data_IF_116106963333
#
_entry.id   IF_116106963333
#
_cell.length_a   1.000
_cell.length_b   1.000
_cell.length_c   1.000
_cell.angle_alpha   90.00
_cell.angle_beta   90.00
_cell.angle_gamma   90.00
#
_symmetry.space_group_name_H-M   'P 1'
#
loop_
_entity.id
_entity.type
_entity.pdbx_description
1 polymer ?
#
# COMPACT_ATOMS: atom_id res chain seq x y z
N UNK A 1 -18.60 27.26 -37.74
CA UNK A 1 -17.20 26.60 -38.56
C UNK A 1 -16.00 26.31 -37.25
N UNK A 2 -15.57 25.21 -37.64
CA UNK A 2 -15.19 24.61 -35.78
C UNK A 2 -14.36 24.77 -35.76
N UNK A 3 -14.20 24.89 -34.15
CA UNK A 3 -12.90 24.59 -33.41
C UNK A 3 -12.44 23.06 -33.38
N UNK A 4 -11.47 23.38 -34.10
CA UNK A 4 -10.19 22.14 -33.70
C UNK A 4 -9.50 22.00 -32.45
N UNK A 5 -10.25 21.49 -31.26
CA UNK A 5 -9.56 20.66 -30.39
C UNK A 5 -8.27 20.07 -30.95
N UNK A 6 -7.30 20.43 -30.72
CA UNK A 6 -5.69 20.11 -31.06
C UNK A 6 -5.67 18.53 -29.44
N UNK A 7 -5.84 17.51 -30.13
CA UNK A 7 -5.38 16.75 -28.91
C UNK A 7 -4.38 16.14 -29.05
N UNK A 8 -3.31 16.92 -28.28
CA UNK A 8 -1.80 16.61 -28.28
C UNK A 8 -2.13 15.40 -27.34
N UNK A 9 -1.71 14.21 -28.18
CA UNK A 9 -1.57 12.76 -27.93
C UNK A 9 -0.16 12.85 -26.66
N UNK A 10 -0.90 12.72 -25.35
CA UNK A 10 0.35 12.24 -24.73
C UNK A 10 1.07 11.26 -24.70
N UNK A 11 1.99 11.61 -25.13
CA UNK A 11 3.16 10.15 -25.55
C UNK A 11 3.62 9.18 -24.32
N UNK A 12 3.56 8.28 -24.74
CA UNK A 12 3.33 6.57 -23.21
C UNK A 12 4.91 7.10 -22.89
N UNK A 13 5.18 7.27 -21.96
CA UNK A 13 6.32 7.51 -21.20
C UNK A 13 7.17 6.10 -21.60
N UNK A 14 8.49 6.51 -22.20
CA UNK A 14 9.14 5.63 -22.55
C UNK A 14 9.89 4.86 -21.31
N UNK A 15 9.71 3.29 -21.39
CA UNK A 15 10.81 2.61 -20.40
C UNK A 15 12.06 2.85 -19.93
N UNK A 16 12.04 2.89 -18.82
CA UNK A 16 13.53 3.15 -18.62
C UNK A 16 14.13 1.82 -19.41
N UNK A 17 15.37 2.75 -20.05
CA UNK A 17 16.71 2.13 -20.38
C UNK A 17 17.77 1.78 -19.00
N UNK A 18 18.69 0.62 -19.78
CA UNK A 18 20.07 0.55 -19.09
C UNK A 18 20.89 1.50 -18.89
N UNK A 19 21.14 2.25 -18.16
CA UNK A 19 21.86 3.40 -17.55
C UNK A 19 20.98 4.55 -16.60
N UNK A 20 19.64 4.16 -17.13
CA UNK A 20 18.77 5.30 -16.28
C UNK A 20 18.61 5.16 -14.97
N UNK A 21 18.54 6.26 -13.83
CA UNK A 21 18.69 6.77 -12.88
C UNK A 21 17.21 6.01 -12.24
N UNK A 22 17.89 5.44 -10.83
CA UNK A 22 16.63 4.95 -10.01
C UNK A 22 15.22 5.79 -9.70
N UNK A 23 14.18 5.49 -9.38
CA UNK A 23 13.04 6.25 -8.89
C UNK A 23 13.15 5.67 -7.41
N UNK A 24 12.89 6.92 -6.76
CA UNK A 24 12.46 6.86 -5.10
C UNK A 24 11.41 7.47 -5.14
N UNK A 25 10.73 6.26 -4.07
CA UNK A 25 8.84 6.69 -3.63
C UNK A 25 9.29 6.65 -2.27
N UNK A 26 8.01 7.59 -1.98
CA UNK A 26 7.24 7.43 -0.10
C UNK A 26 6.06 7.38 -0.63
N UNK A 27 5.39 6.19 0.21
CA UNK A 27 4.00 5.97 0.54
C UNK A 27 3.13 6.39 1.57
N UNK A 28 2.17 6.63 1.99
CA UNK A 28 1.70 6.66 3.08
C UNK A 28 1.10 6.22 2.72
N UNK A 29 -0.07 5.05 4.23
CA UNK A 29 -0.86 4.69 4.46
C UNK A 29 -1.80 5.05 5.39
N UNK A 30 -2.44 5.79 5.36
CA UNK A 30 -3.10 6.56 6.57
C UNK A 30 -4.19 5.96 7.15
N UNK A 31 -5.37 5.30 6.72
CA UNK A 31 -6.21 5.07 7.32
C UNK A 31 -6.97 3.72 6.26
N UNK A 32 -8.14 2.73 7.23
CA UNK A 32 -8.56 2.32 6.21
C UNK A 32 -10.26 2.37 7.11
N UNK A 33 -11.15 2.28 6.15
CA UNK A 33 -12.20 2.52 6.76
C UNK A 33 -13.24 1.14 6.76
N UNK A 34 -14.40 0.65 7.43
CA UNK A 34 -15.06 -0.49 7.20
C UNK A 34 -14.08 -1.45 7.22
N UNK A 35 -12.97 -1.79 7.89
CA UNK A 35 -12.12 -2.53 7.85
C UNK A 35 -12.83 -4.20 8.20
N UNK A 36 -13.12 -5.01 7.35
CA UNK A 36 -14.26 -6.35 7.45
C UNK A 36 -13.48 -7.18 8.66
N UNK A 37 -14.24 -7.66 9.84
CA UNK A 37 -13.66 -8.80 10.98
C UNK A 37 -14.30 -9.84 11.04
N UNK A 38 -14.80 -11.14 11.11
CA UNK A 38 -15.67 -11.21 11.49
C UNK A 38 -15.80 -12.01 12.83
N UNK A 39 -17.31 -11.56 13.37
CA UNK A 39 -17.77 -12.23 14.96
C UNK A 39 -17.15 -12.87 15.95
N UNK A 40 -17.05 -14.30 14.64
CA UNK A 40 -16.33 -15.58 15.46
C UNK A 40 -15.14 -14.93 15.46
N UNK A 41 -14.00 -14.43 15.20
CA UNK A 41 -12.75 -14.07 15.48
C UNK A 41 -12.53 -13.53 16.23
N UNK A 42 -13.50 -12.16 16.59
CA UNK A 42 -13.45 -11.86 17.76
C UNK A 42 -13.62 -12.15 19.21
N UNK A 43 -14.88 -13.16 19.17
CA UNK A 43 -15.65 -13.72 20.23
C UNK A 43 -14.59 -14.71 20.71
N UNK A 44 -13.58 -15.31 19.71
CA UNK A 44 -12.25 -15.92 20.07
C UNK A 44 -11.85 -15.68 20.70
N UNK A 45 -11.36 -14.47 20.16
CA UNK A 45 -9.89 -13.78 20.83
C UNK A 45 -10.08 -13.29 22.15
N UNK A 46 -11.20 -12.75 22.14
CA UNK A 46 -12.33 -11.89 23.20
C UNK A 46 -11.89 -13.32 24.74
N UNK A 47 -12.83 -14.11 24.10
CA UNK A 47 -13.05 -15.54 25.16
C UNK A 47 -11.92 -16.35 25.62
N UNK A 48 -10.57 -15.98 25.28
CA UNK A 48 -9.39 -16.45 25.56
C UNK A 48 -8.62 -15.11 26.29
N UNK A 49 -8.89 -13.97 26.73
CA UNK A 49 -8.35 -13.17 26.98
C UNK A 49 -7.71 -12.22 26.06
N UNK A 50 -7.33 -12.67 24.87
CA UNK A 50 -6.31 -12.03 24.11
C UNK A 50 -6.72 -11.10 23.58
N UNK A 51 -5.79 -10.14 22.52
CA UNK A 51 -5.92 -9.12 21.67
C UNK A 51 -5.88 -9.01 20.09
N UNK A 52 -7.11 -8.06 19.72
CA UNK A 52 -6.46 -8.17 18.26
C UNK A 52 -5.68 -6.23 18.09
N UNK A 53 -4.75 -6.24 17.48
CA UNK A 53 -4.06 -5.23 16.75
C UNK A 53 -4.30 -5.22 14.68
N UNK A 54 -4.42 -4.58 14.57
CA UNK A 54 -3.95 -4.36 12.78
C UNK A 54 -3.11 -3.51 12.47
N UNK A 55 -2.66 -4.00 11.11
CA UNK A 55 -1.73 -3.41 10.21
C UNK A 55 -1.47 -3.42 9.11
N UNK A 56 -0.56 -2.94 7.83
CA UNK A 56 -0.79 -3.29 6.72
C UNK A 56 0.37 -3.89 6.39
N UNK A 57 0.55 -4.56 5.50
CA UNK A 57 1.81 -5.22 5.00
C UNK A 57 2.13 -4.74 3.57
N UNK A 58 3.42 -4.55 3.15
CA UNK A 58 3.62 -4.11 1.84
C UNK A 58 4.55 -4.67 1.01
N UNK A 59 4.41 -5.61 -0.41
CA UNK A 59 5.36 -6.41 -0.75
C UNK A 59 5.06 -5.82 -2.50
N UNK A 60 6.01 -6.62 -3.37
CA UNK A 60 5.75 -5.87 -4.77
C UNK A 60 5.95 -7.30 -5.53
N UNK A 61 5.01 -7.35 -6.65
CA UNK A 61 4.54 -8.45 -7.55
C UNK A 61 4.79 -8.14 -8.34
N UNK A 62 5.71 -8.66 -9.72
CA UNK A 62 5.21 -8.57 -10.76
C UNK A 62 4.79 -9.73 -11.77
N UNK A 63 3.76 -8.77 -12.60
CA UNK A 63 2.34 -9.70 -12.94
C UNK A 63 3.07 -10.75 -14.15
N UNK A 64 4.10 -10.50 -15.14
CA UNK A 64 4.36 -11.37 -15.92
C UNK A 64 5.10 -12.67 -15.43
N UNK A 65 6.10 -12.58 -14.31
CA UNK A 65 6.31 -13.37 -13.82
C UNK A 65 5.55 -14.16 -12.85
N UNK A 66 4.57 -13.74 -12.30
CA UNK A 66 3.47 -14.21 -11.49
C UNK A 66 4.22 -14.15 -10.10
N UNK A 67 5.29 -13.41 -9.60
CA UNK A 67 6.17 -13.42 -8.38
C UNK A 67 6.27 -12.36 -8.10
N UNK A 68 6.41 -12.77 -6.21
CA UNK A 68 6.73 -11.32 -5.43
C UNK A 68 7.71 -11.11 -5.41
N UNK A 69 9.14 -10.31 -5.25
CA UNK A 69 10.21 -9.34 -5.45
C UNK A 69 10.04 -8.70 -4.48
N UNK A 70 11.65 -8.69 -3.99
CA UNK A 70 12.08 -7.22 -2.78
C UNK A 70 11.84 -8.18 -1.58
N UNK A 71 11.89 -7.06 -0.83
CA UNK A 71 11.68 -7.35 1.11
C UNK A 71 10.23 -7.28 0.94
N UNK A 72 9.67 -7.53 1.85
CA UNK A 72 8.01 -7.40 2.58
C UNK A 72 8.02 -6.16 3.92
N UNK A 73 7.47 -5.33 3.70
CA UNK A 73 7.34 -4.55 5.19
C UNK A 73 5.92 -4.63 5.71
N UNK A 74 6.20 -5.06 7.17
CA UNK A 74 5.24 -4.68 7.75
C UNK A 74 5.13 -3.51 8.96
N UNK A 75 3.56 -2.85 8.65
CA UNK A 75 3.26 -2.10 9.40
C UNK A 75 3.31 -1.65 11.13
N UNK A 76 3.09 -0.75 12.11
CA UNK A 76 2.97 -0.98 13.16
C UNK A 76 1.75 -1.59 13.53
N UNK A 77 1.35 -2.76 14.49
CA UNK A 77 0.31 -2.86 15.38
C UNK A 77 -0.17 -1.52 15.76
N UNK A 78 -1.60 -1.88 15.52
CA UNK A 78 -2.64 -0.70 15.80
C UNK A 78 -3.76 -0.93 15.92
N UNK A 79 -4.57 -0.57 17.10
CA UNK A 79 -6.30 -0.78 17.57
C UNK A 79 -7.46 -0.42 16.89
N UNK A 80 -8.13 -0.39 16.55
CA UNK A 80 -8.87 -0.21 16.15
C UNK A 80 -9.89 1.20 17.15
N UNK A 81 -10.24 2.06 16.35
CA UNK A 81 -10.37 3.31 17.05
C UNK A 81 -12.14 3.34 17.36
N UNK A 82 -12.94 2.40 16.36
CA UNK A 82 -13.96 2.32 15.83
C UNK A 82 -14.33 0.68 15.49
N UNK A 83 -15.87 0.17 16.18
CA UNK A 83 -16.15 -0.69 15.94
C UNK A 83 -17.75 -0.39 15.65
N UNK A 84 -18.13 -0.79 14.41
CA UNK A 84 -19.54 -0.99 14.26
C UNK A 84 -20.14 -1.78 13.48
N UNK A 85 -21.70 -2.53 14.11
CA UNK A 85 -21.95 -4.11 13.32
C UNK A 85 -22.21 -3.74 11.98
N UNK A 86 -21.95 -4.82 11.32
CA UNK A 86 -21.92 -5.00 10.07
C UNK A 86 -23.36 -6.36 9.77
N UNK A 87 -23.03 -6.49 8.53
CA UNK A 87 -23.83 -7.35 8.14
C UNK A 87 -23.49 -9.10 8.13
N UNK A 88 -24.44 -10.08 8.24
CA UNK A 88 -23.75 -11.61 7.95
C UNK A 88 -22.41 -11.72 9.11
N UNK A 89 -22.92 -11.23 10.22
CA UNK A 89 -21.29 -11.67 11.36
C UNK A 89 -20.22 -11.00 11.11
N UNK A 90 -20.06 -9.91 9.99
CA UNK A 90 -19.27 -8.88 10.13
C UNK A 90 -19.44 -7.37 11.09
N UNK A 91 -18.04 -7.45 11.34
CA UNK A 91 -17.99 -6.19 12.47
C UNK A 91 -16.74 -5.48 11.49
N UNK A 92 -17.60 -4.23 11.06
CA UNK A 92 -16.66 -2.99 10.58
C UNK A 92 -15.81 -2.34 11.53
N UNK A 93 -14.56 -2.05 11.33
CA UNK A 93 -13.16 -1.19 11.84
C UNK A 93 -12.65 -0.38 11.14
N UNK A 94 -12.84 0.79 12.09
CA UNK A 94 -11.80 1.84 11.77
C UNK A 94 -10.67 2.16 12.13
N UNK A 95 -9.43 2.13 11.57
CA UNK A 95 -8.26 1.89 11.82
C UNK A 95 -7.58 2.85 11.22
N UNK A 96 -6.54 3.48 12.10
CA UNK A 96 -5.57 4.80 11.97
C UNK A 96 -4.21 4.20 11.66
N UNK A 97 -3.59 3.73 10.38
CA UNK A 97 -2.18 3.41 10.50
C UNK A 97 -1.30 4.49 9.96
N UNK A 98 -1.59 5.49 9.69
CA UNK A 98 -0.38 6.39 9.30
C UNK A 98 1.28 6.09 9.43
N UNK A 99 1.13 4.88 8.55
CA UNK A 99 2.64 4.31 8.12
C UNK A 99 2.85 4.97 6.94
N UNK A 100 4.74 5.08 7.10
CA UNK A 100 5.18 5.75 6.29
C UNK A 100 5.89 4.63 5.40
N UNK A 101 6.34 4.42 4.44
CA UNK A 101 7.06 3.39 3.37
C UNK A 101 7.87 4.10 2.00
N UNK A 102 9.30 3.40 1.94
CA UNK A 102 9.93 4.30 1.49
C UNK A 102 10.62 2.84 0.66
N UNK A 103 10.66 3.57 -0.89
CA UNK A 103 11.56 2.56 -1.10
C UNK A 103 12.45 3.44 -2.70
N UNK A 104 13.56 2.46 -3.33
CA UNK A 104 13.88 3.04 -4.62
C UNK A 104 14.18 1.64 -5.21
N UNK A 105 13.71 1.87 -7.08
CA UNK A 105 14.15 0.77 -8.05
C UNK A 105 14.22 1.64 -9.27
N UNK A 106 15.27 0.45 -10.03
CA UNK A 106 15.41 0.81 -11.24
C UNK A 106 14.07 0.29 -12.17
N UNK A 107 12.92 -0.59 -11.43
CA UNK A 107 12.20 -0.71 -12.03
C UNK A 107 10.86 -0.23 -12.76
N UNK A 108 10.78 0.05 -14.22
CA UNK A 108 9.70 0.95 -14.65
C UNK A 108 8.88 0.29 -15.62
N UNK A 109 8.19 -0.90 -14.91
CA UNK A 109 7.21 -1.67 -15.77
C UNK A 109 5.64 -1.44 -14.70
N UNK A 110 5.00 -1.18 -16.07
CA UNK A 110 3.66 -0.96 -15.43
C UNK A 110 2.84 -2.44 -14.99
N UNK A 111 3.20 -3.54 -15.25
CA UNK A 111 2.70 -4.34 -14.88
C UNK A 111 3.94 -5.04 -13.56
N UNK A 112 4.53 -4.08 -12.51
CA UNK A 112 4.57 -4.07 -10.89
C UNK A 112 3.74 -3.57 -10.87
N UNK A 113 3.34 -4.09 -9.16
CA UNK A 113 2.42 -3.61 -8.46
C UNK A 113 2.87 -3.38 -7.07
N UNK A 114 2.59 -2.37 -6.41
CA UNK A 114 2.86 -2.52 -4.77
C UNK A 114 1.74 -3.26 -4.64
N UNK A 115 1.87 -4.26 -3.53
CA UNK A 115 0.77 -4.77 -3.27
C UNK A 115 0.58 -4.07 -1.65
N UNK A 116 -0.52 -4.13 -0.86
CA UNK A 116 -1.23 -3.41 0.40
C UNK A 116 -2.00 -5.18 0.86
N UNK A 117 -1.61 -5.86 2.06
CA UNK A 117 -2.40 -6.94 2.23
C UNK A 117 -2.83 -5.92 3.82
N UNK A 118 -3.46 -6.69 4.06
CA UNK A 118 -4.53 -6.11 5.33
C UNK A 118 -4.29 -7.40 6.76
N UNK A 119 -3.81 -7.00 7.41
CA UNK A 119 -3.86 -8.51 8.63
C UNK A 119 -3.92 -8.20 9.77
N UNK A 120 -4.76 -8.71 10.71
CA UNK A 120 -4.91 -8.88 11.80
C UNK A 120 -4.29 -9.58 12.51
N UNK A 121 -3.92 -9.14 13.71
CA UNK A 121 -2.72 -10.27 14.58
C UNK A 121 -2.95 -10.25 15.53
N UNK A 122 -3.14 -11.20 16.63
CA UNK A 122 -3.56 -11.75 17.76
C UNK A 122 -2.50 -12.01 18.48
N UNK A 123 -2.51 -11.43 19.78
CA UNK A 123 -1.62 -11.39 20.95
C UNK A 123 -2.54 -11.77 22.08
N UNK A 124 -1.05 -12.25 22.93
CA UNK A 124 -2.12 -12.55 24.25
C UNK A 124 -1.70 -11.22 25.01
N UNK A 125 -2.59 -10.69 25.80
CA UNK A 125 -3.18 -10.14 26.19
C UNK A 125 -2.29 -9.51 27.44
N UNK A 126 -2.20 -10.84 28.48
CA UNK A 126 -0.51 -10.08 29.72
C UNK A 126 0.70 -10.44 29.19
N UNK A 127 1.08 -11.17 28.16
CA UNK A 127 2.34 -11.25 27.53
C UNK A 127 2.79 -10.41 26.46
N UNK A 128 1.91 -9.73 26.07
CA UNK A 128 2.09 -9.37 24.00
C UNK A 128 2.78 -10.03 23.72
N UNK A 129 2.75 -10.79 23.32
CA UNK A 129 3.37 -12.55 22.79
C UNK A 129 2.41 -12.38 21.40
N UNK A 130 2.75 -12.47 20.05
CA UNK A 130 2.16 -12.53 18.63
C UNK A 130 1.80 -14.30 18.58
N UNK A 131 0.57 -14.71 18.74
CA UNK A 131 -0.16 -15.52 18.76
C UNK A 131 -0.64 -16.15 17.11
N UNK A 132 -1.45 -15.30 16.11
CA UNK A 132 -1.77 -15.76 15.35
C UNK A 132 -1.62 -14.39 14.34
N UNK A 133 -1.70 -14.83 12.87
CA UNK A 133 -2.04 -13.77 12.09
C UNK A 133 -2.99 -13.95 10.68
N UNK A 134 -3.79 -13.04 11.04
CA UNK A 134 -5.05 -13.25 9.86
C UNK A 134 -5.40 -12.38 8.68
N UNK A 135 -5.12 -13.13 7.09
CA UNK A 135 -5.19 -11.66 6.21
C UNK A 135 -6.48 -11.45 6.13
N UNK A 136 -6.56 -10.20 5.94
CA UNK A 136 -7.90 -9.33 6.12
C UNK A 136 -8.35 -8.94 4.95
N UNK A 137 -7.76 -9.12 3.97
CA UNK A 137 -8.53 -8.55 2.30
C UNK A 137 -6.63 -8.09 1.79
N UNK A 138 -6.89 -7.33 0.95
CA UNK A 138 -5.77 -6.34 0.19
C UNK A 138 -6.03 -5.74 -1.14
N UNK A 139 -4.86 -5.16 -1.89
CA UNK A 139 -5.36 -4.24 -2.53
C UNK A 139 -4.21 -3.85 -3.37
N UNK A 140 -3.79 -3.07 -4.77
CA UNK A 140 -2.44 -3.00 -4.94
C UNK A 140 -2.70 -1.80 -5.38
N UNK A 141 -1.74 -0.63 -5.65
CA UNK A 141 -0.96 -0.10 -6.17
C UNK A 141 0.21 -0.03 -7.78
N UNK A 142 -0.22 0.65 -8.43
CA UNK A 142 0.75 0.68 -9.77
C UNK A 142 1.91 2.08 -10.06
N UNK A 143 2.87 1.98 -8.57
CA UNK A 143 4.00 3.05 -8.99
C UNK A 143 4.60 3.16 -10.04
N UNK A 144 4.92 1.87 -10.83
CA UNK A 144 5.58 1.85 -11.89
C UNK A 144 5.16 2.09 -13.34
N UNK A 145 6.27 2.35 -14.27
CA UNK A 145 5.53 2.35 -15.72
C UNK A 145 5.02 3.93 -16.13
N UNK A 146 5.11 4.60 -15.11
CA UNK A 146 4.99 6.05 -15.23
C UNK A 146 5.57 7.23 -14.46
N UNK A 147 7.00 7.53 -15.02
CA UNK A 147 7.54 8.61 -14.55
C UNK A 147 6.87 9.81 -13.69
N UNK A 148 5.75 9.89 -13.34
CA UNK A 148 4.64 11.13 -12.93
C UNK A 148 3.50 10.45 -11.73
N UNK A 149 3.58 10.38 -10.88
CA UNK A 149 2.64 9.60 -9.87
C UNK A 149 1.16 8.75 -9.64
N UNK A 150 1.01 8.30 -8.63
CA UNK A 150 -0.47 7.66 -8.80
C UNK A 150 -1.09 8.87 -7.77
N UNK A 151 -2.10 9.61 -8.22
CA UNK A 151 -2.72 9.74 -7.19
C UNK A 151 -4.30 9.34 -8.09
N UNK A 152 -4.96 8.47 -7.44
CA UNK A 152 -6.08 7.88 -8.14
C UNK A 152 -6.62 7.30 -9.57
N UNK A 153 -7.70 6.72 -9.68
CA UNK A 153 -8.03 6.36 -11.09
C UNK A 153 -8.75 7.51 -11.60
N UNK A 154 -8.05 8.63 -11.71
CA UNK A 154 -8.45 9.73 -12.58
C UNK A 154 -7.36 10.37 -13.98
N UNK A 155 -7.54 10.39 -15.11
CA UNK A 155 -6.89 10.44 -16.05
C UNK A 155 -6.57 11.90 -16.57
N UNK A 156 -6.03 12.79 -15.46
CA UNK A 156 -5.49 13.58 -15.16
C UNK A 156 -5.41 13.71 -13.99
N UNK A 157 -3.51 13.57 -14.04
CA UNK A 157 -2.54 13.91 -12.21
C UNK A 157 -1.28 14.15 -12.75
N UNK A 158 -1.07 15.46 -12.20
CA UNK A 158 -0.28 16.41 -12.74
C UNK A 158 1.24 15.50 -11.18
N UNK A 159 2.16 15.13 -11.59
CA UNK A 159 2.90 14.44 -10.76
C UNK A 159 3.45 15.09 -9.53
N UNK A 160 2.92 14.80 -8.63
CA UNK A 160 3.10 14.89 -6.93
C UNK A 160 4.77 14.08 -6.57
N UNK A 161 5.45 15.49 -6.57
CA UNK A 161 6.86 15.05 -5.80
C UNK A 161 6.70 15.91 -4.67
N UNK A 162 7.31 15.29 -3.28
CA UNK A 162 8.17 15.84 -2.80
C UNK A 162 8.83 17.12 -3.19
N UNK A 163 8.61 18.25 -2.12
CA UNK A 163 9.30 19.30 -2.27
C UNK A 163 10.48 19.57 -1.33
N UNK A 164 12.18 19.30 -2.04
CA UNK A 164 12.90 18.91 -1.58
C UNK A 164 13.56 19.98 0.05
N UNK A 165 12.93 21.18 -0.41
CA UNK A 165 12.72 22.06 0.80
C UNK A 165 11.73 21.91 1.91
N UNK A 166 10.85 20.84 1.67
CA UNK A 166 9.45 21.03 2.91
C UNK A 166 8.83 19.41 3.20
N UNK A 167 10.20 18.61 2.98
CA UNK A 167 9.54 17.30 2.57
C UNK A 167 9.02 16.48 3.91
N UNK A 168 9.38 16.87 5.45
CA UNK A 168 8.39 16.37 6.51
C UNK A 168 7.28 17.45 6.48
N UNK A 169 6.54 18.60 5.99
CA UNK A 169 5.20 19.55 5.58
C UNK A 169 4.73 18.54 4.68
N UNK A 170 4.95 17.97 3.18
CA UNK A 170 4.43 16.95 2.49
C UNK A 170 4.13 16.26 2.69
N UNK A 171 5.30 14.97 3.52
CA UNK A 171 4.69 13.71 3.91
C UNK A 171 3.87 13.52 4.65
N UNK A 172 3.22 14.73 5.86
CA UNK A 172 2.95 14.74 6.90
C UNK A 172 1.78 15.43 6.60
N UNK A 173 1.65 16.46 5.48
CA UNK A 173 0.22 17.14 4.79
C UNK A 173 -1.10 16.31 5.46
N UNK A 174 -1.98 17.43 5.43
CA UNK A 174 -3.71 16.72 5.83
C UNK A 174 -4.39 16.78 4.04
N UNK A 175 -2.89 17.31 2.98
CA UNK A 175 -3.36 17.02 1.69
C UNK A 175 -4.01 16.06 0.84
N UNK A 176 -4.63 16.03 -0.05
CA UNK A 176 -5.78 14.70 -0.45
C UNK A 176 -5.79 13.55 -0.82
N UNK A 177 -5.83 12.68 0.51
CA UNK A 177 -5.07 11.50 0.31
C UNK A 177 -6.21 10.83 -1.07
N UNK A 178 -5.72 9.84 -1.75
CA UNK A 178 -6.73 8.73 -2.43
C UNK A 178 -6.85 7.47 -1.74
N UNK A 179 -8.51 6.88 -2.38
CA UNK A 179 -8.22 5.80 -1.88
C UNK A 179 -8.85 4.67 -2.79
N UNK A 180 -8.48 3.75 -2.35
CA UNK A 180 -8.94 2.36 -3.36
C UNK A 180 -9.67 1.40 -2.00
N UNK A 181 -10.22 0.31 -3.49
CA UNK A 181 -10.56 -0.76 -3.03
C UNK A 181 -9.63 -1.53 -2.50
N UNK A 182 -10.48 -2.36 -1.10
CA UNK A 182 -9.99 -3.82 -0.33
C UNK A 182 -10.98 -4.88 -1.34
N UNK A 183 -9.85 -5.49 -1.82
CA UNK A 183 -10.36 -6.91 -2.50
C UNK A 183 -10.46 -7.77 -0.99
N UNK A 184 -11.28 -9.09 -1.50
CA UNK A 184 -11.20 -10.34 -0.49
C UNK A 184 -10.14 -11.56 -1.09
N UNK A 185 -10.16 -12.56 -0.19
CA UNK A 185 -8.96 -13.17 0.12
C UNK A 185 -7.79 -12.44 0.38
N UNK A 186 -6.64 -13.82 -0.24
CA UNK A 186 -5.12 -13.21 0.04
C UNK A 186 -4.56 -12.51 -0.93
N UNK A 187 -3.43 -12.11 -1.08
CA UNK A 187 -2.45 -11.60 -2.25
C UNK A 187 -1.81 -12.62 -2.99
N UNK A 188 -2.11 -13.72 -2.43
CA UNK A 188 -1.36 -14.80 -2.83
C UNK A 188 -2.33 -15.78 -4.15
N UNK A 189 -3.51 -14.96 -4.26
CA UNK A 189 -4.45 -14.97 -5.85
C UNK A 189 -3.58 -14.50 -6.74
N UNK A 190 -2.71 -13.54 -7.09
CA UNK A 190 -2.38 -13.22 -7.90
C UNK A 190 -1.32 -13.94 -8.70
N UNK A 191 -1.04 -14.79 -7.99
CA UNK A 191 -0.04 -15.62 -8.82
C UNK A 191 -0.83 -16.89 -9.69
N UNK A 192 -2.26 -16.97 -9.65
CA UNK A 192 -3.27 -17.88 -10.28
C UNK A 192 -3.83 -17.16 -11.25
N UNK A 193 -4.31 -15.58 -10.76
CA UNK A 193 -4.94 -14.92 -11.60
C UNK A 193 -4.60 -15.18 -12.97
N UNK A 194 -5.46 -15.31 -14.37
CA UNK A 194 -5.49 -14.61 -15.70
C UNK A 194 -5.56 -13.35 -15.94
N UNK A 195 -5.47 -12.43 -16.69
CA UNK A 195 -5.36 -11.10 -17.18
C UNK A 195 -7.09 -10.46 -16.91
N UNK A 196 -7.72 -11.80 -17.19
CA UNK A 196 -9.35 -11.32 -17.70
C UNK A 196 -9.63 -11.27 -15.70
N UNK A 197 -9.40 -12.14 -15.15
CA UNK A 197 -9.77 -12.14 -13.64
C UNK A 197 -9.01 -10.86 -13.30
N UNK A 198 -7.92 -10.67 -13.55
CA UNK A 198 -7.59 -9.59 -13.10
C UNK A 198 -7.85 -7.98 -13.51
N UNK A 199 -8.03 -8.14 -14.51
CA UNK A 199 -9.06 -7.07 -14.93
C UNK A 199 -10.72 -6.84 -14.07
N UNK A 200 -11.26 -7.80 -13.47
CA UNK A 200 -12.63 -8.01 -12.54
C UNK A 200 -12.04 -7.73 -11.59
N UNK A 201 -11.13 -7.86 -11.03
CA UNK A 201 -10.52 -7.84 -9.11
C UNK A 201 -11.54 -6.97 -8.41
N UNK A 202 -12.30 -5.65 -9.24
CA UNK A 202 -12.99 -5.13 -8.53
C UNK A 202 -14.52 -5.91 -8.02
N UNK A 203 -14.98 -6.77 -8.79
CA UNK A 203 -15.85 -7.19 -8.94
C UNK A 203 -15.81 -8.09 -7.23
N UNK A 204 -14.40 -8.51 -6.92
CA UNK A 204 -14.05 -9.12 -5.61
C UNK A 204 -14.04 -8.58 -4.13
N UNK A 205 -13.83 -6.77 -5.07
CA UNK A 205 -14.03 -5.97 -2.90
C UNK A 205 -14.98 -6.41 -2.42
N UNK A 206 -14.57 -5.76 -1.22
CA UNK A 206 -15.61 -5.33 -0.39
C UNK A 206 -16.08 -4.35 -0.45
N UNK A 207 -17.61 -4.21 -0.07
CA UNK A 207 -18.49 -3.23 0.13
C UNK A 207 -18.09 -2.01 1.38
N UNK A 208 -17.62 -0.81 0.73
CA UNK A 208 -17.58 0.05 1.49
C UNK A 208 -16.22 0.11 2.04
N UNK A 209 -15.18 -0.94 2.02
CA UNK A 209 -14.25 -0.61 2.74
C UNK A 209 -13.07 -0.32 1.31
N UNK A 210 -12.25 0.94 2.18
CA UNK A 210 -11.27 1.49 1.31
C UNK A 210 -9.77 1.76 1.86
N UNK A 211 -9.00 1.75 1.74
CA UNK A 211 -7.69 2.48 2.27
C UNK A 211 -7.39 3.66 1.82
N UNK A 212 -7.11 4.47 2.83
CA UNK A 212 -6.42 5.87 1.74
C UNK A 212 -4.90 5.74 1.69
N UNK A 213 -4.45 6.44 0.88
CA UNK A 213 -3.05 6.45 0.64
C UNK A 213 -2.58 7.58 -0.17
N UNK A 214 -1.09 7.60 -0.24
CA UNK A 214 -0.52 8.63 -1.20
C UNK A 214 0.46 7.94 -1.33
N UNK A 215 1.27 8.27 -2.43
CA UNK A 215 2.28 8.02 -2.94
C UNK A 215 3.30 8.94 -3.83
N UNK A 216 4.38 9.07 -3.27
CA UNK A 216 5.12 10.63 -4.40
C UNK A 216 6.65 10.07 -4.43
N UNK A 217 6.74 11.14 -5.74
CA UNK A 217 8.75 10.48 -5.39
C UNK A 217 9.55 11.37 -4.59
N UNK A 218 10.05 10.51 -4.21
CA UNK A 218 11.42 11.42 -3.32
C UNK A 218 12.21 11.13 -3.46
N UNK A 219 12.84 12.27 -4.25
CA UNK A 219 14.06 12.15 -4.59
C UNK A 219 15.41 12.06 -3.93
N UNK A 220 14.99 12.73 -2.51
CA UNK A 220 15.71 12.60 -1.24
C UNK A 220 16.68 11.26 -1.23
N UNK A 221 15.58 10.61 -1.40
CA UNK A 221 16.09 9.05 -0.91
C UNK A 221 17.20 8.80 -1.65
N UNK A 222 17.30 8.73 -2.55
CA UNK A 222 18.70 8.53 -3.65
C UNK A 222 20.05 8.86 -2.80
N UNK A 223 19.85 10.33 -2.20
CA UNK A 223 21.02 10.08 -1.32
C UNK A 223 21.52 9.34 -0.38
N UNK A 224 20.69 8.54 -0.02
CA UNK A 224 20.76 7.42 1.54
C UNK A 224 20.49 6.23 0.46
N UNK A 225 20.28 5.98 -0.51
CA UNK A 225 19.92 4.66 -1.03
C UNK A 225 21.56 3.75 -1.37
N UNK A 226 22.89 4.22 -0.12
CA UNK A 226 23.66 3.53 -0.52
C UNK A 226 23.34 2.88 0.84
N UNK A 227 22.80 2.84 1.73
CA UNK A 227 22.46 2.84 2.95
C UNK A 227 21.00 1.36 2.86
N UNK A 228 20.46 1.50 2.18
CA UNK A 228 19.32 0.64 1.47
C UNK A 228 19.25 -0.32 0.02
N UNK A 229 18.83 -1.86 0.40
CA UNK A 229 18.96 -2.77 -0.71
C UNK A 229 18.14 -1.87 -1.96
N UNK A 230 17.91 -2.52 -3.68
CA UNK A 230 17.67 -2.19 -3.93
C UNK A 230 15.87 -2.84 -4.15
N UNK A 231 14.81 -2.39 -4.22
CA UNK A 231 13.68 -2.94 -3.93
C UNK A 231 13.36 -3.28 -2.52
N UNK A 232 13.99 -2.81 -1.51
CA UNK A 232 14.46 -2.86 -0.04
C UNK A 232 12.66 -2.00 -0.07
N UNK A 233 11.68 -2.04 0.84
CA UNK A 233 10.58 -1.34 1.05
C UNK A 233 11.32 -1.03 2.86
N UNK A 234 11.17 -0.11 3.44
CA UNK A 234 11.93 0.20 4.85
C UNK A 234 10.83 1.42 5.08
N UNK A 235 10.39 1.31 6.02
CA UNK A 235 9.87 2.53 7.33
C UNK A 235 10.36 3.32 8.33
N UNK A 236 9.86 4.45 8.35
CA UNK A 236 10.81 4.86 10.01
C UNK A 236 11.60 4.56 10.86
N UNK A 237 10.88 4.35 11.05
CA UNK A 237 11.32 2.80 12.41
C UNK A 237 12.24 1.77 11.95
N UNK A 238 12.55 1.44 11.10
CA UNK A 238 13.56 -0.02 10.53
C UNK A 238 14.98 0.50 11.06
N UNK A 239 15.36 -0.82 11.11
CA UNK A 239 17.36 -0.54 11.65
C UNK A 239 17.62 -0.11 10.58
N UNK A 240 18.20 0.63 9.49
CA UNK A 240 19.02 1.00 8.29
C UNK A 240 20.40 0.68 9.77
N UNK A 241 21.11 -0.14 8.97
CA UNK A 241 22.61 -0.12 9.04
C UNK A 241 23.57 1.00 8.74
N UNK A 242 24.46 1.71 9.70
CA UNK A 242 24.57 2.74 9.74
C UNK A 242 23.82 3.61 10.15
N UNK A 243 22.83 4.02 10.48
CA UNK A 243 21.75 4.66 11.28
C UNK A 243 22.03 4.72 12.75
N UNK A 244 21.92 5.56 13.24
CA UNK A 244 21.46 5.71 14.93
C UNK A 244 19.94 5.66 14.44
N UNK A 245 19.27 4.82 15.77
CA UNK A 245 17.85 4.61 15.51
C UNK A 245 17.22 6.04 16.19
#
# INVERSE_FOLDING_TARGET
WGSRRIQLAVAEPKPKQRGDPPAAFAMTLRKVENWPIHRELLNRVEADGHKLEFSAQVSFFHRPSRSFFGSTWEGRSVKAEKMEPGENSIVKMSVTLNDLVFWYTYIDDKNTLAVIELVATEFDGAQQIKLAQYACGWTFLKPFGQIGCIAGNSTETQGAYVDVRNDRADLHSDESYSSTHIFKRTPRVLAFLSDAEFAQLDETAFEDTRIQYRVLQHQRLLQARHLIYENELVGPSDIVAGMRP
#
